data_IF_171367154166
#
_entry.id   IF_171367154166
#
_cell.length_a   1.000
_cell.length_b   1.000
_cell.length_c   1.000
_cell.angle_alpha   90.00
_cell.angle_beta   90.00
_cell.angle_gamma   90.00
#
_symmetry.space_group_name_H-M   'P 1'
#
loop_
_entity.id
_entity.type
_entity.pdbx_description
1 polymer ?
#
# COMPACT_ATOMS: atom_id res chain seq x y z
N UNK A 1 -5.91 -17.07 72.55
CA UNK A 1 -7.15 -16.90 71.47
C UNK A 1 -6.87 -15.94 70.54
N UNK A 2 -6.16 -16.45 69.72
CA UNK A 2 -6.05 -15.25 68.63
C UNK A 2 -6.79 -15.04 67.52
N UNK A 3 -7.42 -13.53 67.81
CA UNK A 3 -8.13 -13.23 66.62
C UNK A 3 -7.75 -12.72 65.31
N UNK A 4 -7.98 -13.78 64.02
CA UNK A 4 -7.89 -14.03 62.56
C UNK A 4 -8.57 -13.10 62.14
N UNK A 5 -7.96 -11.75 62.20
CA UNK A 5 -8.28 -10.62 60.90
C UNK A 5 -8.42 -11.06 59.95
N UNK A 6 -9.37 -11.13 58.88
CA UNK A 6 -9.66 -11.33 57.50
C UNK A 6 -9.17 -9.53 57.14
N UNK A 7 -8.17 -9.85 55.87
CA UNK A 7 -8.26 -8.84 55.03
C UNK A 7 -9.24 -8.10 54.83
N UNK A 8 -10.00 -7.00 54.38
CA UNK A 8 -11.25 -6.88 53.79
C UNK A 8 -11.18 -6.90 52.26
N UNK A 9 -12.27 -6.76 51.58
CA UNK A 9 -12.89 -6.84 50.13
C UNK A 9 -12.74 -5.57 49.69
N UNK A 10 -11.30 -5.69 49.06
CA UNK A 10 -11.39 -3.84 48.19
C UNK A 10 -12.89 -4.41 47.22
N UNK A 11 -13.47 -2.54 47.16
CA UNK A 11 -14.95 -2.44 46.60
C UNK A 11 -14.73 -3.09 45.22
N UNK A 12 -14.78 -3.45 44.39
CA UNK A 12 -15.04 -4.07 42.97
C UNK A 12 -15.56 -2.42 42.22
N UNK A 13 -14.85 -2.10 41.96
CA UNK A 13 -15.25 -0.60 41.47
C UNK A 13 -15.87 -0.63 40.27
N UNK A 14 -17.14 -1.04 40.09
CA UNK A 14 -18.18 -0.65 38.54
C UNK A 14 -17.18 0.16 37.31
N UNK A 15 -16.55 -0.39 36.47
CA UNK A 15 -16.30 0.39 35.54
C UNK A 15 -17.11 1.48 35.04
N UNK A 16 -17.49 3.03 35.57
CA UNK A 16 -18.81 3.70 34.76
C UNK A 16 -18.77 4.01 33.75
N UNK A 17 -19.58 3.85 33.25
CA UNK A 17 -20.56 4.34 32.20
C UNK A 17 -19.45 5.06 31.07
N UNK A 18 -18.74 5.80 30.65
CA UNK A 18 -18.07 6.38 29.79
C UNK A 18 -17.00 5.30 29.43
N UNK A 19 -16.61 4.43 30.00
CA UNK A 19 -15.43 3.51 29.39
C UNK A 19 -16.50 2.26 28.55
N UNK A 20 -17.50 2.01 29.13
CA UNK A 20 -18.43 0.85 28.53
C UNK A 20 -19.08 1.44 27.48
N UNK A 21 -19.68 3.15 27.09
CA UNK A 21 -20.42 4.05 26.51
C UNK A 21 -19.21 3.95 25.07
N UNK A 22 -17.90 3.77 25.56
CA UNK A 22 -16.61 4.08 24.40
C UNK A 22 -16.55 2.76 23.68
N UNK A 23 -16.38 1.86 24.51
CA UNK A 23 -16.69 -0.03 24.52
C UNK A 23 -17.77 -0.17 23.03
N UNK A 24 -18.97 0.41 23.51
CA UNK A 24 -20.04 0.11 22.75
C UNK A 24 -20.17 0.48 21.72
N UNK A 25 -19.62 1.92 21.53
CA UNK A 25 -19.56 2.80 20.61
C UNK A 25 -18.83 2.38 19.21
N UNK A 26 -17.68 1.52 19.57
CA UNK A 26 -16.71 1.05 18.66
C UNK A 26 -17.34 0.07 17.49
N UNK A 27 -18.19 -0.52 17.39
CA UNK A 27 -18.56 -1.18 16.17
C UNK A 27 -19.40 -0.10 15.36
N UNK A 28 -19.54 0.88 15.78
CA UNK A 28 -20.22 1.93 14.97
C UNK A 28 -19.60 2.88 14.09
N UNK A 29 -18.53 2.51 14.42
CA UNK A 29 -17.52 3.33 13.37
C UNK A 29 -16.93 3.32 12.06
N UNK A 30 -17.62 2.46 11.51
CA UNK A 30 -17.22 1.77 10.24
C UNK A 30 -16.12 1.47 9.54
N UNK A 31 -15.45 0.99 10.82
CA UNK A 31 -13.99 0.72 10.77
C UNK A 31 -13.92 -0.84 10.39
N UNK A 32 -14.69 -1.97 10.17
CA UNK A 32 -14.35 -2.97 9.35
C UNK A 32 -14.81 -2.78 7.93
N UNK A 33 -15.01 -1.53 7.03
CA UNK A 33 -15.16 -1.28 5.66
C UNK A 33 -13.47 -1.74 5.04
N UNK A 34 -13.14 -0.94 5.74
CA UNK A 34 -11.62 -0.55 6.04
C UNK A 34 -10.34 -1.27 6.59
N UNK A 35 -10.43 -2.73 6.83
CA UNK A 35 -9.48 -3.33 7.07
C UNK A 35 -7.58 -2.96 6.99
N UNK A 36 -7.06 -1.97 7.67
CA UNK A 36 -5.97 -1.67 7.03
C UNK A 36 -4.92 -2.66 6.32
N UNK A 37 -5.09 -3.61 7.09
CA UNK A 37 -4.27 -4.83 6.69
C UNK A 37 -4.55 -5.43 5.36
N UNK A 38 -5.52 -5.44 4.92
CA UNK A 38 -5.93 -5.93 3.26
C UNK A 38 -5.68 -4.90 2.81
N UNK A 39 -6.05 -3.48 2.67
CA UNK A 39 -5.78 -2.33 1.91
C UNK A 39 -4.59 -2.02 1.89
N UNK A 40 -4.03 -1.80 2.22
CA UNK A 40 -2.48 -1.49 2.06
C UNK A 40 -1.50 -2.47 1.28
N UNK A 41 -1.79 -3.45 1.33
CA UNK A 41 -0.79 -4.34 -0.27
C UNK A 41 -2.03 -3.98 -1.31
N UNK A 42 -3.39 -4.31 -1.60
CA UNK A 42 -4.07 -3.86 -2.77
C UNK A 42 -3.44 -2.50 -3.31
N UNK A 43 -3.14 -1.17 -2.43
CA UNK A 43 -2.82 -0.44 -2.69
C UNK A 43 -1.34 -0.14 -3.44
N UNK A 44 -0.03 -0.89 -2.68
CA UNK A 44 0.63 -1.30 -3.30
C UNK A 44 0.97 -1.89 -4.66
N UNK A 45 -0.35 -2.83 -4.61
CA UNK A 45 0.03 -3.78 -6.23
C UNK A 45 -0.60 -2.94 -6.95
N UNK A 46 -1.47 -2.04 -6.86
CA UNK A 46 -2.09 -1.23 -7.30
C UNK A 46 -1.18 0.26 -7.76
N UNK A 47 -0.17 0.88 -7.22
CA UNK A 47 0.75 1.72 -7.16
C UNK A 47 1.81 1.18 -7.98
N UNK A 48 2.40 -0.27 -7.99
CA UNK A 48 3.41 -0.84 -8.65
C UNK A 48 2.66 -0.78 -10.15
N UNK A 49 1.48 -1.18 -10.39
CA UNK A 49 1.09 -1.25 -11.64
C UNK A 49 1.05 -0.52 -12.16
N UNK A 50 0.19 0.89 -11.56
CA UNK A 50 0.25 2.26 -12.03
C UNK A 50 1.83 2.85 -13.02
N UNK A 51 2.58 2.81 -11.86
CA UNK A 51 3.99 3.08 -12.15
C UNK A 51 4.65 2.08 -13.38
N UNK A 52 4.26 1.00 -13.33
CA UNK A 52 4.93 0.22 -14.10
C UNK A 52 4.89 0.52 -15.43
N UNK A 53 2.91 0.60 -16.10
CA UNK A 53 2.27 1.57 -17.03
C UNK A 53 2.67 2.37 -17.36
N UNK A 54 3.21 3.25 -16.72
CA UNK A 54 3.90 4.98 -16.55
C UNK A 54 5.19 4.55 -17.51
N UNK A 55 5.92 3.77 -16.93
CA UNK A 55 7.62 2.95 -17.74
C UNK A 55 7.00 2.68 -18.66
N UNK A 56 6.15 1.64 -19.05
CA UNK A 56 5.77 1.05 -20.35
C UNK A 56 5.59 1.89 -21.47
N UNK A 57 4.69 3.09 -21.20
CA UNK A 57 4.25 4.20 -21.77
C UNK A 57 5.69 5.07 -22.12
N UNK A 58 6.16 5.46 -21.12
CA UNK A 58 7.38 5.78 -21.77
C UNK A 58 8.37 5.55 -22.58
N UNK A 59 8.32 3.93 -22.70
CA UNK A 59 9.26 3.19 -23.37
C UNK A 59 8.82 2.77 -24.91
N UNK A 60 7.49 3.19 -25.11
CA UNK A 60 6.69 3.17 -26.00
C UNK A 60 6.99 4.19 -26.86
N UNK A 61 7.64 5.41 -26.35
CA UNK A 61 7.56 6.40 -27.14
C UNK A 61 8.57 5.98 -28.54
N UNK A 62 9.86 5.38 -28.11
CA UNK A 62 11.52 5.05 -28.87
C UNK A 62 11.14 3.68 -29.55
N UNK A 63 10.13 3.23 -29.73
CA UNK A 63 9.56 2.01 -30.50
C UNK A 63 10.73 0.95 -30.40
N UNK A 64 10.97 0.94 -28.84
CA UNK A 64 11.67 -0.21 -28.37
C UNK A 64 11.10 -1.71 -28.64
N UNK A 65 12.33 -2.74 -27.80
CA UNK A 65 12.08 -3.86 -27.96
C UNK A 65 10.91 -4.47 -26.49
N UNK A 66 10.27 -5.48 -26.66
CA UNK A 66 9.63 -5.84 -25.13
C UNK A 66 10.09 -6.07 -24.17
N UNK A 67 11.64 -6.00 -24.18
CA UNK A 67 12.89 -6.22 -23.21
C UNK A 67 12.84 -4.92 -22.85
N UNK A 68 12.76 -3.45 -23.18
CA UNK A 68 12.56 -2.55 -22.92
C UNK A 68 11.76 -1.80 -22.03
N UNK A 69 10.64 -2.07 -22.49
CA UNK A 69 9.55 -1.95 -21.98
C UNK A 69 9.40 -2.84 -20.76
N UNK A 70 9.53 -4.13 -20.29
CA UNK A 70 10.00 -4.88 -19.44
C UNK A 70 11.15 -4.25 -18.17
N UNK A 71 12.40 -3.28 -18.89
CA UNK A 71 13.39 -2.82 -18.12
C UNK A 71 12.38 -1.28 -17.45
N UNK A 72 11.94 -0.80 -18.14
CA UNK A 72 11.46 0.82 -17.75
C UNK A 72 10.08 0.47 -16.84
N UNK A 73 9.20 -0.25 -17.36
CA UNK A 73 8.29 -0.82 -16.14
C UNK A 73 8.89 -1.36 -15.00
N UNK A 74 9.58 -2.41 -14.58
CA UNK A 74 10.42 -2.74 -13.67
C UNK A 74 10.81 -1.64 -13.06
N UNK A 75 12.12 -0.91 -13.30
CA UNK A 75 12.60 0.35 -12.68
C UNK A 75 11.83 1.24 -12.46
N UNK A 76 10.17 1.32 -13.32
CA UNK A 76 9.71 2.88 -12.75
C UNK A 76 8.85 2.20 -11.52
N UNK A 77 8.33 0.93 -11.73
CA UNK A 77 7.20 -0.01 -11.12
C UNK A 77 7.60 -0.43 -9.49
N UNK A 78 8.42 -0.39 -9.31
CA UNK A 78 9.30 -0.96 -8.08
C UNK A 78 10.45 0.24 -7.84
N UNK A 79 10.57 1.36 -8.27
CA UNK A 79 11.73 2.15 -8.44
C UNK A 79 11.19 3.10 -7.45
N UNK A 80 10.28 3.51 -7.05
CA UNK A 80 9.45 4.54 -6.09
C UNK A 80 9.08 3.88 -4.75
N UNK A 81 8.27 2.62 -4.56
CA UNK A 81 8.30 1.15 -3.70
C UNK A 81 9.48 1.48 -2.88
N UNK A 82 10.96 1.06 -3.58
CA UNK A 82 12.08 0.42 -3.02
C UNK A 82 12.46 1.82 -2.26
N UNK A 83 12.52 3.07 -2.59
CA UNK A 83 13.10 4.46 -2.56
C UNK A 83 12.28 4.65 -0.97
N UNK A 84 10.89 4.49 -1.15
CA UNK A 84 9.99 4.70 -0.16
C UNK A 84 10.68 3.77 1.11
N UNK A 85 10.59 2.62 0.70
CA UNK A 85 11.14 1.61 1.99
C UNK A 85 11.88 1.58 2.68
N UNK A 86 13.34 2.05 1.95
CA UNK A 86 14.99 2.23 2.56
C UNK A 86 14.70 3.47 3.09
N UNK A 87 13.94 5.03 2.91
CA UNK A 87 14.02 5.82 3.65
C UNK A 87 13.37 5.55 4.88
N UNK A 88 12.13 4.14 5.47
CA UNK A 88 11.46 4.38 6.68
C UNK A 88 12.14 3.57 7.25
N UNK A 89 13.41 3.05 6.54
CA UNK A 89 13.84 1.25 7.04
C UNK A 89 13.32 0.03 7.02
N UNK A 90 12.32 -0.03 6.00
CA UNK A 90 11.52 -1.38 6.02
C UNK A 90 11.96 -2.00 5.39
N UNK A 91 12.09 -3.71 4.90
CA UNK A 91 12.73 -4.47 4.18
C UNK A 91 11.85 -4.01 2.69
N UNK A 92 12.51 -4.03 1.67
CA UNK A 92 12.30 -3.92 0.19
C UNK A 92 11.24 -5.19 -0.36
N UNK A 93 9.84 -4.48 -0.69
CA UNK A 93 8.71 -5.20 -0.67
C UNK A 93 8.96 -6.48 -1.81
N UNK A 94 9.56 -5.79 -3.07
CA UNK A 94 9.49 -7.07 -4.03
C UNK A 94 10.80 -8.09 -3.82
N UNK A 95 11.52 -8.11 -3.06
CA UNK A 95 12.42 -8.92 -2.22
C UNK A 95 11.50 -9.91 -1.94
N UNK A 96 10.47 -9.96 -1.44
CA UNK A 96 10.05 -10.62 -0.29
C UNK A 96 8.47 -11.47 -1.34
N UNK A 97 8.26 -10.80 -1.73
CA UNK A 97 7.25 -11.36 -2.71
C UNK A 97 7.61 -10.94 -4.04
N UNK A 98 7.87 -12.26 -5.31
CA UNK A 98 8.22 -11.91 -6.88
C UNK A 98 7.07 -11.76 -7.51
N UNK A 99 5.89 -11.63 -6.76
CA UNK A 99 4.55 -11.31 -6.90
C UNK A 99 4.45 -9.92 -8.08
N UNK A 100 4.87 -8.58 -7.34
CA UNK A 100 5.64 -7.13 -7.67
C UNK A 100 5.96 -7.13 -8.91
N UNK A 101 7.31 -8.21 -9.24
CA UNK A 101 8.10 -8.45 -10.64
C UNK A 101 6.62 -9.26 -11.81
N UNK A 102 6.49 -9.75 -11.55
CA UNK A 102 5.31 -10.33 -12.30
C UNK A 102 4.19 -9.30 -12.41
N UNK A 103 3.62 -8.82 -11.98
CA UNK A 103 3.08 -7.62 -12.09
C UNK A 103 3.61 -6.51 -13.15
N UNK A 104 4.53 -6.02 -13.08
CA UNK A 104 5.24 -5.26 -13.71
C UNK A 104 5.42 -5.91 -15.34
N UNK A 105 5.99 -7.39 -15.28
CA UNK A 105 6.23 -7.87 -16.70
C UNK A 105 4.82 -8.24 -17.95
N UNK A 106 3.86 -8.55 -16.86
CA UNK A 106 2.16 -8.32 -17.00
C UNK A 106 2.01 -7.41 -17.76
N UNK A 107 2.30 -5.83 -17.06
CA UNK A 107 1.72 -4.41 -17.52
C UNK A 107 2.59 -4.39 -18.86
N UNK A 108 4.02 -4.64 -18.84
CA UNK A 108 5.11 -4.08 -19.63
C UNK A 108 4.11 -4.54 -21.03
N UNK A 109 4.26 -6.33 -20.99
CA UNK A 109 3.64 -7.21 -22.00
C UNK A 109 2.70 -6.62 -22.64
N UNK A 110 1.18 -6.30 -21.83
CA UNK A 110 0.10 -6.02 -21.51
C UNK A 110 0.53 -4.86 -22.91
N UNK A 111 0.81 -3.49 -22.44
CA UNK A 111 1.23 -1.99 -23.09
C UNK A 111 1.86 -2.42 -24.49
N UNK A 112 3.39 -3.78 -24.52
CA UNK A 112 3.56 -3.39 -25.66
C UNK A 112 2.40 -4.41 -26.69
N UNK A 113 1.91 -5.45 -26.22
CA UNK A 113 0.81 -5.55 -27.69
C UNK A 113 -0.49 -4.42 -27.81
N UNK A 114 -0.86 -4.00 -26.89
CA UNK A 114 -1.43 -2.69 -27.07
C UNK A 114 -1.11 -1.59 -28.38
N UNK A 115 -0.28 -1.51 -28.41
CA UNK A 115 0.28 -0.58 -29.30
C UNK A 115 0.19 0.85 -29.35
N UNK A 116 0.31 0.92 -27.83
CA UNK A 116 -0.52 2.38 -27.46
C UNK A 116 -0.13 3.41 -28.25
N UNK A 117 -0.66 3.80 -29.14
CA UNK A 117 -0.38 4.85 -30.64
C UNK A 117 -1.00 6.18 -30.49
N UNK A 118 -2.32 6.57 -29.53
CA UNK A 118 -2.89 8.15 -29.83
C UNK A 118 -3.12 8.83 -28.51
N UNK A 119 -3.38 7.87 -27.61
CA UNK A 119 -3.23 8.58 -26.15
C UNK A 119 -2.34 8.93 -24.85
N UNK A 120 -0.64 8.86 -25.60
CA UNK A 120 -0.02 8.07 -24.58
C UNK A 120 0.48 9.51 -24.06
N UNK A 121 0.86 11.07 -24.29
CA UNK A 121 0.40 12.05 -22.75
C UNK A 121 0.24 12.47 -21.91
N UNK A 122 -1.15 12.34 -22.16
CA UNK A 122 -2.47 12.22 -21.32
C UNK A 122 -2.44 11.64 -20.52
N UNK A 123 -2.46 9.81 -20.80
CA UNK A 123 -2.33 9.16 -20.25
C UNK A 123 -1.46 8.59 -19.05
N UNK A 124 -0.13 9.37 -19.63
CA UNK A 124 1.00 9.40 -19.18
C UNK A 124 0.62 10.38 -17.72
N UNK A 125 0.78 11.75 -18.14
CA UNK A 125 0.47 12.42 -17.34
C UNK A 125 -0.45 11.89 -16.21
N UNK A 126 -1.72 11.30 -16.37
CA UNK A 126 -2.49 10.80 -15.33
C UNK A 126 -2.44 9.48 -14.58
N UNK A 127 -1.89 8.64 -15.23
CA UNK A 127 -1.30 7.96 -14.47
C UNK A 127 -0.54 7.64 -13.33
N UNK A 128 0.61 8.74 -13.88
CA UNK A 128 1.90 9.50 -13.11
C UNK A 128 1.26 10.16 -11.82
N UNK A 129 0.05 11.11 -11.75
CA UNK A 129 -0.49 11.42 -11.29
C UNK A 129 -0.67 11.11 -10.08
N UNK A 130 -2.44 10.01 -10.61
CA UNK A 130 -2.35 8.86 -9.43
C UNK A 130 -1.55 8.19 -8.83
N UNK A 131 -0.90 7.39 -9.58
CA UNK A 131 0.07 6.87 -9.24
C UNK A 131 1.26 7.49 -7.68
N UNK A 132 1.65 8.79 -8.17
CA UNK A 132 2.24 9.61 -6.56
C UNK A 132 0.99 9.88 -5.88
N UNK A 133 -0.47 10.22 -6.12
CA UNK A 133 -0.92 9.94 -4.93
C UNK A 133 -1.61 9.18 -4.14
N UNK A 134 -1.43 7.89 -4.48
CA UNK A 134 -1.50 6.26 -4.14
C UNK A 134 -0.30 6.17 -2.94
N UNK A 135 0.77 6.52 -4.01
CA UNK A 135 1.94 5.90 -3.02
C UNK A 135 2.43 7.36 -1.86
N UNK A 136 1.97 8.45 -2.11
CA UNK A 136 1.87 9.57 -1.46
C UNK A 136 0.71 9.21 0.16
N UNK A 137 -0.45 8.84 0.05
CA UNK A 137 -1.40 7.88 0.82
C UNK A 137 -0.71 6.28 1.89
N UNK A 138 -0.16 6.08 1.15
CA UNK A 138 0.67 4.65 1.00
C UNK A 138 1.70 5.08 2.09
N UNK A 139 2.49 5.36 1.85
CA UNK A 139 3.81 6.12 2.23
C UNK A 139 3.34 6.59 3.42
N UNK A 140 2.14 7.65 3.64
CA UNK A 140 2.31 8.19 5.07
C UNK A 140 1.56 6.91 6.15
N UNK A 141 0.97 6.27 5.59
CA UNK A 141 0.07 5.42 6.33
C UNK A 141 0.86 4.33 6.73
N UNK A 142 1.76 3.99 5.77
CA UNK A 142 3.36 3.01 6.17
C UNK A 142 3.81 3.51 7.55
N UNK A 143 4.33 4.78 7.21
CA UNK A 143 5.71 5.37 8.05
C UNK A 143 5.05 5.67 9.25
N UNK A 144 3.49 5.68 9.37
CA UNK A 144 3.07 5.71 10.74
C UNK A 144 2.70 4.28 11.81
N UNK A 145 3.22 3.37 10.83
CA UNK A 145 3.40 2.21 11.06
C UNK A 145 4.68 1.23 11.94
N UNK A 146 5.86 2.26 11.41
CA UNK A 146 6.66 1.82 11.88
C UNK A 146 7.02 3.08 13.17
#
# INVERSE_FOLDING_TARGET
PSSSRRPGATPKTAPGGALGMMTMLEPIAGADLVRPAAVLPLLDFAGVAVFAATGALAASRAKHDVLTFAFFAAVTGMGGGTLRDLLIGAPVFWVQDWVYVAVCLVVAVGFWLLGARSWRFRALLWLDAVGLAAYGVMGAAKAASY
#
